data_IF_984760070534
#
_entry.id   IF_984760070534
#
_cell.length_a   1.000
_cell.length_b   1.000
_cell.length_c   1.000
_cell.angle_alpha   90.00
_cell.angle_beta   90.00
_cell.angle_gamma   90.00
#
_symmetry.space_group_name_H-M   'P 1'
#
loop_
_entity.id
_entity.type
_entity.pdbx_description
1 polymer ?
#
# COMPACT_ATOMS: atom_id res chain seq x y z
N UNK A 1 -76.78 -0.77 61.04
CA UNK A 1 -77.74 0.94 61.09
C UNK A 1 -76.49 1.49 60.93
N UNK A 2 -76.39 2.10 60.15
CA UNK A 2 -75.53 3.72 59.70
C UNK A 2 -74.26 3.84 59.86
N UNK A 3 -73.53 4.05 59.06
CA UNK A 3 -73.37 5.21 57.99
C UNK A 3 -71.93 5.36 56.90
N UNK A 4 -72.09 5.59 55.96
CA UNK A 4 -70.47 5.49 55.46
C UNK A 4 -70.92 7.04 55.07
N UNK A 5 -69.86 7.57 55.21
CA UNK A 5 -69.64 8.78 54.84
C UNK A 5 -69.09 9.15 53.09
N UNK A 6 -69.78 9.82 52.41
CA UNK A 6 -69.36 10.23 51.11
C UNK A 6 -67.69 11.19 51.27
N UNK A 7 -67.02 10.62 50.76
CA UNK A 7 -66.31 11.25 50.22
C UNK A 7 -65.79 11.64 49.11
N UNK A 8 -66.09 13.43 48.34
CA UNK A 8 -65.87 13.32 47.26
C UNK A 8 -64.21 13.60 46.30
N UNK A 9 -64.82 12.48 45.25
CA UNK A 9 -63.59 12.77 44.27
C UNK A 9 -63.17 13.70 43.61
N UNK A 10 -62.57 14.80 43.74
CA UNK A 10 -62.44 16.00 42.92
C UNK A 10 -61.47 15.18 41.01
N UNK A 11 -62.07 15.12 40.21
CA UNK A 11 -61.57 14.57 39.07
C UNK A 11 -60.44 16.00 38.51
N UNK A 12 -59.16 15.91 38.81
CA UNK A 12 -58.16 17.11 38.07
C UNK A 12 -58.00 16.46 36.61
N UNK A 13 -58.67 17.62 35.51
CA UNK A 13 -58.58 17.22 33.83
C UNK A 13 -57.17 17.72 33.36
N UNK A 14 -56.32 16.65 33.57
CA UNK A 14 -54.61 17.21 33.10
C UNK A 14 -55.01 17.14 31.27
N UNK A 15 -54.92 18.93 30.57
CA UNK A 15 -54.82 18.60 28.93
C UNK A 15 -53.32 18.19 28.75
N UNK A 16 -53.37 17.96 27.73
CA UNK A 16 -52.21 17.12 26.67
C UNK A 16 -51.45 18.38 27.03
N UNK A 17 -50.06 18.57 27.63
CA UNK A 17 -48.86 19.62 27.14
C UNK A 17 -48.23 19.33 25.87
N UNK A 18 -48.66 20.29 24.51
CA UNK A 18 -48.32 19.80 23.52
C UNK A 18 -46.63 20.10 23.89
N UNK A 19 -45.85 19.20 23.59
CA UNK A 19 -44.52 20.05 23.35
C UNK A 19 -43.88 20.14 22.14
N UNK A 20 -43.81 21.38 22.03
CA UNK A 20 -43.11 22.02 20.87
C UNK A 20 -41.64 21.88 20.42
N UNK A 21 -41.42 20.65 20.20
CA UNK A 21 -39.91 20.40 19.70
C UNK A 21 -39.38 21.55 18.78
N UNK A 22 -38.01 22.33 19.56
CA UNK A 22 -37.71 23.51 18.78
C UNK A 22 -37.12 22.53 17.55
N UNK A 23 -37.13 23.47 16.79
CA UNK A 23 -36.80 23.04 15.43
C UNK A 23 -35.42 23.14 14.89
N UNK A 24 -34.30 22.54 14.90
CA UNK A 24 -33.13 21.94 14.65
C UNK A 24 -32.48 22.89 13.55
N UNK A 25 -32.16 24.29 13.60
CA UNK A 25 -31.45 24.99 12.33
C UNK A 25 -30.54 24.02 11.63
N UNK A 26 -31.01 23.94 10.00
CA UNK A 26 -30.04 23.22 8.96
C UNK A 26 -28.50 23.56 9.43
N UNK A 27 -27.81 22.70 9.82
CA UNK A 27 -26.40 22.67 9.84
C UNK A 27 -25.47 23.69 8.94
N UNK A 28 -25.39 24.82 9.46
CA UNK A 28 -24.89 26.14 8.34
C UNK A 28 -23.57 25.78 7.66
N UNK A 29 -22.95 26.07 6.69
CA UNK A 29 -22.20 25.62 5.63
C UNK A 29 -21.28 26.06 6.31
N UNK A 30 -20.24 25.13 5.39
CA UNK A 30 -18.33 25.56 5.61
C UNK A 30 -18.23 26.42 6.16
N UNK A 31 -17.22 26.60 6.70
CA UNK A 31 -15.97 27.29 7.02
C UNK A 31 -15.00 27.37 5.74
N UNK A 32 -15.12 28.19 4.70
CA UNK A 32 -14.46 27.61 3.49
C UNK A 32 -13.37 28.47 3.50
N UNK A 33 -12.48 28.79 4.76
CA UNK A 33 -11.10 29.40 4.84
C UNK A 33 -10.38 28.37 6.17
N UNK A 34 -9.36 27.74 5.69
CA UNK A 34 -8.39 27.15 6.50
C UNK A 34 -7.67 28.36 7.89
N UNK A 35 -7.73 28.18 8.69
CA UNK A 35 -6.91 29.13 9.75
C UNK A 35 -6.11 29.01 9.58
N UNK A 36 -5.21 30.27 9.52
CA UNK A 36 -3.79 31.05 9.74
C UNK A 36 -3.16 30.22 10.52
N UNK A 37 -3.41 29.65 11.74
CA UNK A 37 -2.50 29.04 13.11
C UNK A 37 -2.38 27.26 12.69
N UNK A 38 -3.42 26.66 12.03
CA UNK A 38 -3.98 25.86 11.80
C UNK A 38 -2.82 25.77 10.47
N UNK A 39 -2.83 25.95 9.44
CA UNK A 39 -1.68 26.50 8.14
C UNK A 39 -0.35 26.61 8.84
N UNK A 40 -0.27 27.40 9.76
CA UNK A 40 0.93 27.47 10.52
C UNK A 40 1.73 26.66 11.19
N UNK A 41 0.86 25.73 11.88
CA UNK A 41 1.12 24.40 12.22
C UNK A 41 1.46 22.88 11.74
N UNK A 42 0.42 23.06 10.55
CA UNK A 42 0.79 22.02 9.41
C UNK A 42 2.33 22.20 8.97
N UNK A 43 2.36 23.60 8.73
CA UNK A 43 4.17 23.89 8.18
C UNK A 43 4.80 24.09 9.14
N UNK A 44 5.09 24.39 9.98
CA UNK A 44 5.89 23.92 11.20
C UNK A 44 6.14 22.64 11.33
N UNK A 45 5.09 21.62 11.47
CA UNK A 45 5.96 20.23 11.39
C UNK A 45 6.42 19.83 10.42
N UNK A 46 5.72 19.91 9.05
CA UNK A 46 6.62 19.56 8.08
C UNK A 46 7.82 20.15 7.97
N UNK A 47 8.57 21.60 8.30
CA UNK A 47 9.69 22.16 9.08
C UNK A 47 10.71 21.21 9.37
N UNK A 48 9.83 20.88 10.65
CA UNK A 48 10.64 20.12 11.71
C UNK A 48 10.77 18.83 11.39
N UNK A 49 9.39 17.68 11.12
CA UNK A 49 9.82 16.20 11.07
C UNK A 49 10.73 16.14 9.71
N UNK A 50 10.18 16.55 8.78
CA UNK A 50 10.25 16.20 7.66
C UNK A 50 12.13 17.49 6.81
N UNK A 51 12.19 18.36 7.54
CA UNK A 51 12.88 19.32 6.60
C UNK A 51 12.74 19.86 5.54
N UNK A 52 11.83 20.20 5.49
CA UNK A 52 11.18 21.23 4.37
C UNK A 52 11.22 22.21 4.10
N UNK A 53 11.89 22.76 3.41
CA UNK A 53 11.96 24.53 3.54
C UNK A 53 10.64 25.28 3.59
N UNK A 54 10.05 26.47 4.55
CA UNK A 54 9.44 26.93 4.50
C UNK A 54 8.99 27.58 3.11
N UNK A 55 9.29 27.88 2.42
CA UNK A 55 9.43 28.61 1.28
C UNK A 55 8.63 27.59 0.45
N UNK A 56 8.88 26.28 0.12
CA UNK A 56 8.26 25.30 -1.16
C UNK A 56 6.92 25.56 -0.80
N UNK A 57 6.71 25.10 1.02
CA UNK A 57 5.29 24.62 1.27
C UNK A 57 3.97 25.41 0.97
N UNK A 58 3.13 24.83 0.17
CA UNK A 58 1.62 25.35 -0.04
C UNK A 58 0.63 24.57 0.54
N UNK A 59 -0.48 24.78 1.38
CA UNK A 59 -1.96 24.03 1.16
C UNK A 59 -2.38 23.53 -0.03
N UNK A 60 -2.42 22.58 -0.26
CA UNK A 60 -2.87 22.42 -2.05
C UNK A 60 -4.97 22.22 -1.53
N UNK A 61 -5.38 21.61 -0.45
CA UNK A 61 -6.80 21.27 -0.01
C UNK A 61 -6.74 21.49 1.57
N UNK A 62 -7.78 21.40 1.74
CA UNK A 62 -8.46 21.07 3.12
C UNK A 62 -9.91 21.39 3.21
N UNK A 63 -10.18 20.67 4.24
CA UNK A 63 -11.86 20.38 4.73
C UNK A 63 -11.94 20.06 6.74
N UNK A 64 -12.59 20.90 6.59
CA UNK A 64 -13.28 20.80 8.00
C UNK A 64 -14.08 19.25 8.85
N UNK A 65 -13.40 18.71 9.37
CA UNK A 65 -14.00 17.10 9.45
C UNK A 65 -14.18 17.09 11.51
N UNK A 66 -14.88 15.97 11.72
CA UNK A 66 -15.26 15.27 12.96
C UNK A 66 -14.51 14.44 13.13
N UNK A 67 -13.29 14.24 14.19
CA UNK A 67 -12.87 12.62 14.57
C UNK A 67 -13.49 12.13 16.10
N UNK A 68 -13.26 10.64 15.97
CA UNK A 68 -13.69 9.75 16.63
C UNK A 68 -13.22 9.88 17.86
N UNK A 69 -11.89 10.48 18.34
CA UNK A 69 -11.14 10.08 19.27
C UNK A 69 -10.34 11.06 19.54
N UNK A 70 -9.45 11.42 20.44
CA UNK A 70 -8.39 12.40 20.92
C UNK A 70 -6.59 12.30 20.23
N UNK A 71 -6.68 10.92 19.54
CA UNK A 71 -5.88 10.63 18.81
C UNK A 71 -6.66 11.12 17.07
N UNK A 72 -6.90 11.38 17.28
CA UNK A 72 -8.21 12.17 15.38
C UNK A 72 -8.34 10.87 14.82
N UNK A 73 -8.68 9.67 15.68
CA UNK A 73 -8.72 8.74 14.55
C UNK A 73 -7.33 7.91 13.98
N UNK A 74 -6.57 8.47 14.64
CA UNK A 74 -5.34 7.81 14.10
C UNK A 74 -4.70 7.36 15.54
N UNK A 75 -4.48 6.54 16.28
CA UNK A 75 -4.33 5.79 17.16
C UNK A 75 -3.17 4.93 16.79
N UNK A 76 -2.29 5.20 17.12
CA UNK A 76 -0.62 3.96 17.29
C UNK A 76 -0.58 3.33 17.85
N UNK A 77 -0.23 1.70 17.69
CA UNK A 77 -0.12 0.80 18.10
C UNK A 77 0.03 0.93 19.69
N UNK A 78 -0.61 -0.27 20.62
CA UNK A 78 -0.74 0.48 22.32
C UNK A 78 -0.68 1.72 22.43
N UNK A 79 -1.31 2.55 21.69
CA UNK A 79 -1.84 4.24 21.75
C UNK A 79 -3.18 3.99 22.31
N UNK A 80 -3.27 4.70 23.80
CA UNK A 80 -4.40 4.34 24.41
C UNK A 80 -5.23 5.71 24.44
N UNK A 81 -6.33 5.86 23.28
CA UNK A 81 -6.55 7.26 23.11
C UNK A 81 -8.03 8.06 23.89
N UNK A 82 -8.31 9.72 23.96
CA UNK A 82 -9.72 9.98 25.15
C UNK A 82 -10.79 9.36 23.61
N UNK A 83 -11.35 9.05 24.33
CA UNK A 83 -12.98 8.63 23.87
C UNK A 83 -13.48 10.33 23.55
N UNK A 84 -13.15 11.11 23.40
CA UNK A 84 -13.76 12.55 23.18
C UNK A 84 -13.84 12.77 22.12
N UNK A 85 -14.90 13.18 20.91
CA UNK A 85 -15.01 13.51 19.70
C UNK A 85 -14.44 15.02 19.51
N UNK A 86 -13.66 15.15 18.24
CA UNK A 86 -12.64 15.88 18.26
C UNK A 86 -12.94 16.88 16.45
N UNK A 87 -13.55 18.13 16.76
CA UNK A 87 -13.82 18.61 15.56
C UNK A 87 -12.49 19.17 15.04
N UNK A 88 -12.14 19.49 14.08
CA UNK A 88 -10.95 20.23 13.78
C UNK A 88 -10.97 20.08 11.80
N UNK A 89 -9.65 20.10 11.33
CA UNK A 89 -9.29 19.73 9.75
C UNK A 89 -8.58 18.67 9.65
N UNK A 90 -9.18 18.16 8.54
CA UNK A 90 -8.25 17.87 7.41
C UNK A 90 -7.49 18.35 6.49
N UNK A 91 -6.46 18.26 5.85
CA UNK A 91 -5.03 19.47 5.72
C UNK A 91 -4.59 18.78 4.54
N UNK A 92 -4.47 18.77 2.90
CA UNK A 92 -3.19 18.60 2.58
C UNK A 92 -2.28 19.92 2.54
N UNK A 93 -1.32 19.51 2.38
CA UNK A 93 0.26 20.50 1.98
C UNK A 93 1.01 19.77 1.45
N UNK A 94 1.60 20.50 0.45
CA UNK A 94 2.63 19.98 -0.80
C UNK A 94 3.83 20.77 -0.50
N UNK A 95 4.59 20.14 -0.93
CA UNK A 95 5.91 20.74 -1.61
C UNK A 95 6.06 21.29 -3.18
N UNK A 96 5.64 21.31 -3.90
CA UNK A 96 5.34 20.38 -5.25
C UNK A 96 6.16 18.94 -6.13
N UNK A 97 6.44 18.47 -4.65
CA UNK A 97 7.11 16.92 -5.27
C UNK A 97 6.11 15.74 -4.47
N UNK A 98 5.75 16.25 -2.98
CA UNK A 98 4.63 15.59 -2.71
C UNK A 98 3.60 15.73 -1.71
N UNK A 99 2.68 15.35 -1.50
CA UNK A 99 1.49 15.63 -0.68
C UNK A 99 1.89 15.21 0.46
N UNK A 100 1.47 15.65 1.59
CA UNK A 100 1.23 15.50 3.09
C UNK A 100 -0.45 15.93 3.37
N UNK A 101 -0.62 14.70 4.20
CA UNK A 101 -1.99 14.95 4.58
C UNK A 101 -2.27 14.87 6.57
N UNK A 102 -2.86 15.66 6.69
CA UNK A 102 -2.70 16.00 8.59
C UNK A 102 -4.07 16.22 8.85
N UNK A 103 -4.20 15.64 10.23
CA UNK A 103 -5.96 15.81 10.53
C UNK A 103 -5.21 16.51 11.86
N UNK A 104 -6.11 17.72 12.08
CA UNK A 104 -5.44 18.79 13.63
C UNK A 104 -7.19 18.62 13.98
N UNK A 105 -7.00 19.33 15.29
CA UNK A 105 -7.83 19.80 15.80
C UNK A 105 -8.26 21.46 15.47
N UNK A 106 -9.15 22.13 15.87
CA UNK A 106 -9.91 23.32 15.29
C UNK A 106 -8.56 24.33 15.40
N UNK A 107 -7.73 24.10 16.88
CA UNK A 107 -6.90 25.09 16.85
C UNK A 107 -5.35 25.12 16.25
N UNK A 108 -4.76 23.97 15.44
CA UNK A 108 -3.96 23.23 15.00
C UNK A 108 -2.60 22.68 16.09
N UNK A 109 -3.32 22.55 17.45
CA UNK A 109 -2.58 22.53 18.54
C UNK A 109 -1.83 20.69 18.41
N UNK A 110 -3.44 19.82 18.60
CA UNK A 110 -3.25 18.68 18.34
C UNK A 110 -3.20 18.32 17.24
N UNK A 111 -2.33 17.99 16.50
CA UNK A 111 -1.93 17.73 14.67
C UNK A 111 -1.18 16.25 14.46
N UNK A 112 -1.32 15.56 13.83
CA UNK A 112 -1.01 14.38 13.93
C UNK A 112 -1.53 14.25 11.71
N UNK A 113 -0.19 13.13 11.50
CA UNK A 113 -0.01 13.05 9.96
C UNK A 113 -0.96 11.80 9.78
N UNK A 114 -1.86 12.28 8.47
CA UNK A 114 -2.33 11.18 7.87
C UNK A 114 -1.17 10.12 7.39
N UNK A 115 -0.69 8.92 8.28
CA UNK A 115 -0.38 7.86 7.65
C UNK A 115 -0.92 7.36 6.98
N UNK A 116 -1.41 7.77 5.49
CA UNK A 116 -1.29 6.68 4.32
C UNK A 116 -0.20 5.60 5.30
N UNK A 117 -0.85 4.16 4.92
CA UNK A 117 0.00 3.41 5.17
C UNK A 117 1.54 3.04 4.47
N UNK A 118 1.45 3.86 3.77
CA UNK A 118 2.91 4.44 3.04
C UNK A 118 3.66 5.81 3.44
N UNK A 119 5.07 4.60 4.00
CA UNK A 119 6.01 5.02 4.64
C UNK A 119 6.50 6.91 4.16
N UNK A 120 6.75 8.11 4.52
CA UNK A 120 6.97 8.67 3.99
C UNK A 120 8.72 9.18 4.35
N UNK A 121 9.27 9.28 2.74
CA UNK A 121 10.27 9.34 2.98
C UNK A 121 10.83 10.70 3.37
N UNK A 122 12.39 10.98 4.30
CA UNK A 122 12.58 12.21 4.16
C UNK A 122 12.76 12.82 3.70
N UNK A 123 12.46 14.55 3.43
CA UNK A 123 12.98 14.93 2.16
C UNK A 123 14.43 15.09 1.45
N UNK A 124 15.32 15.40 2.25
CA UNK A 124 16.49 14.88 2.35
C UNK A 124 17.23 14.17 1.33
N UNK A 125 16.51 12.93 1.82
CA UNK A 125 16.41 11.30 1.22
C UNK A 125 15.80 11.03 0.10
N UNK A 126 14.65 11.88 0.03
CA UNK A 126 13.77 11.51 -1.28
C UNK A 126 14.29 12.69 -2.88
N UNK A 127 15.23 13.41 -2.44
CA UNK A 127 15.99 14.40 -2.81
C UNK A 127 17.00 14.06 -3.95
N UNK A 128 17.92 13.32 -2.69
CA UNK A 128 18.69 12.73 -3.54
C UNK A 128 18.61 11.18 -4.02
N UNK A 129 17.61 10.71 -4.06
CA UNK A 129 16.71 9.91 -4.71
C UNK A 129 17.03 10.15 -5.70
N UNK A 130 15.48 11.62 -5.84
CA UNK A 130 15.60 11.80 -7.54
C UNK A 130 16.18 12.33 -8.67
N UNK A 131 17.60 12.74 -7.43
CA UNK A 131 18.58 13.56 -8.29
C UNK A 131 19.54 12.19 -8.60
N UNK A 132 20.19 11.50 -7.75
CA UNK A 132 20.46 9.56 -8.65
C UNK A 132 19.78 9.77 -10.01
N UNK A 133 18.18 9.03 -9.81
CA UNK A 133 17.68 8.95 -11.22
C UNK A 133 17.51 9.86 -12.17
N UNK A 134 17.39 10.87 -12.12
CA UNK A 134 17.95 12.30 -12.86
C UNK A 134 18.98 11.82 -13.71
N UNK A 135 20.21 11.54 -12.85
CA UNK A 135 21.58 10.97 -13.51
C UNK A 135 21.95 9.91 -14.18
N UNK A 136 21.14 8.76 -13.58
CA UNK A 136 21.27 7.07 -14.25
C UNK A 136 19.77 7.31 -15.39
N UNK A 137 18.84 8.00 -15.37
CA UNK A 137 17.78 7.97 -16.49
C UNK A 137 17.75 8.94 -17.26
N UNK A 138 18.49 10.08 -17.23
CA UNK A 138 18.15 11.54 -17.83
C UNK A 138 17.09 11.96 -17.79
N UNK A 139 16.19 11.85 -16.86
CA UNK A 139 14.80 12.31 -16.57
C UNK A 139 14.84 13.90 -15.65
N UNK A 140 14.25 14.67 -16.20
CA UNK A 140 14.44 15.78 -15.58
C UNK A 140 13.38 15.55 -14.09
N UNK A 141 14.35 16.52 -13.32
CA UNK A 141 13.47 16.11 -11.41
C UNK A 141 12.12 16.20 -11.37
N UNK A 142 12.02 17.41 -12.08
CA UNK A 142 10.73 17.61 -11.83
C UNK A 142 9.24 16.86 -12.19
N UNK A 143 10.13 15.77 -13.30
CA UNK A 143 9.01 14.55 -13.64
C UNK A 143 9.32 13.62 -13.28
N UNK A 144 9.94 13.32 -11.90
CA UNK A 144 10.46 12.26 -11.52
C UNK A 144 9.31 12.36 -9.80
N UNK A 145 8.49 11.37 -10.11
CA UNK A 145 7.51 11.34 -8.70
C UNK A 145 7.75 10.50 -7.63
N UNK A 146 7.78 10.06 -6.23
CA UNK A 146 7.30 9.10 -5.74
C UNK A 146 6.27 8.53 -5.80
N UNK A 147 6.11 7.34 -6.05
CA UNK A 147 4.33 6.91 -5.56
C UNK A 147 4.68 5.59 -4.85
N UNK A 148 5.42 4.70 -3.96
CA UNK A 148 5.52 4.10 -3.35
C UNK A 148 6.34 3.86 -2.19
N UNK A 149 6.89 4.30 -0.78
CA UNK A 149 7.54 3.59 -0.01
C UNK A 149 7.74 2.61 0.47
N UNK A 150 8.53 1.94 1.35
CA UNK A 150 8.60 0.67 2.26
C UNK A 150 9.80 0.81 3.02
N UNK A 151 9.84 0.72 4.29
CA UNK A 151 11.15 0.62 5.33
C UNK A 151 11.63 -0.90 5.04
N UNK A 152 12.97 -1.46 4.83
CA UNK A 152 13.39 -2.42 4.67
C UNK A 152 14.52 -2.40 5.45
N UNK A 153 14.87 -3.67 5.77
CA UNK A 153 16.47 -3.84 6.24
C UNK A 153 17.07 -4.99 5.63
N UNK A 154 18.08 -4.63 5.13
CA UNK A 154 19.36 -5.05 3.89
C UNK A 154 20.43 -5.75 4.02
N UNK A 155 20.77 -6.16 3.14
CA UNK A 155 22.22 -6.84 3.59
C UNK A 155 23.50 -5.96 2.82
N UNK A 156 24.54 -6.22 3.09
CA UNK A 156 25.27 -5.48 2.33
C UNK A 156 25.07 -5.37 0.95
N UNK A 157 24.39 -5.64 0.30
CA UNK A 157 24.12 -5.68 -1.26
C UNK A 157 23.05 -4.67 -0.93
N UNK A 158 22.28 -4.12 -0.22
CA UNK A 158 21.34 -3.43 -0.26
C UNK A 158 19.73 -4.75 -0.72
N UNK A 159 19.76 -5.68 -0.41
CA UNK A 159 18.76 -6.55 -0.70
C UNK A 159 18.90 -6.84 -2.56
N UNK A 160 19.89 -6.55 -3.08
CA UNK A 160 19.60 -7.08 -4.56
C UNK A 160 20.59 -8.10 -4.51
N UNK A 161 19.74 -9.48 -4.84
CA UNK A 161 20.45 -10.41 -5.15
C UNK A 161 21.34 -10.40 -6.34
N UNK A 162 22.36 -11.07 -6.70
CA UNK A 162 22.87 -10.86 -8.35
C UNK A 162 23.31 -12.59 -7.73
N UNK A 163 23.21 -13.00 -9.01
CA UNK A 163 23.66 -14.41 -9.00
C UNK A 163 25.35 -14.30 -8.99
N UNK A 164 25.90 -15.69 -8.30
CA UNK A 164 27.45 -16.17 -7.65
C UNK A 164 28.08 -14.96 -7.13
N UNK A 165 27.02 -13.67 -6.05
CA UNK A 165 27.80 -12.27 -5.54
C UNK A 165 27.17 -12.79 -4.07
N UNK A 166 28.67 -12.79 -3.61
CA UNK A 166 28.13 -12.86 -2.05
C UNK A 166 27.93 -11.35 -1.27
N UNK A 167 27.03 -11.31 -0.51
CA UNK A 167 26.65 -9.85 0.36
C UNK A 167 27.21 -10.32 1.96
N UNK A 168 27.65 -9.01 2.48
CA UNK A 168 27.44 -9.25 3.68
C UNK A 168 25.86 -9.35 4.76
N UNK A 169 26.31 -10.11 5.67
CA UNK A 169 25.00 -10.50 6.33
C UNK A 169 25.22 -9.16 7.59
N UNK A 170 25.02 -7.74 6.88
CA UNK A 170 24.12 -7.13 7.83
C UNK A 170 23.07 -6.77 7.88
N UNK A 171 22.44 -5.81 8.66
CA UNK A 171 21.38 -5.32 8.84
C UNK A 171 21.68 -3.75 8.66
N UNK A 172 20.89 -3.68 7.40
CA UNK A 172 20.83 -2.37 6.98
C UNK A 172 19.69 -1.80 7.40
N UNK A 173 19.29 -0.85 7.94
CA UNK A 173 17.93 -0.54 7.83
C UNK A 173 17.82 0.73 6.34
N UNK A 174 16.99 0.46 5.87
CA UNK A 174 16.72 1.60 4.35
C UNK A 174 15.28 1.81 4.00
N UNK A 175 15.63 2.24 2.74
CA UNK A 175 13.87 2.10 2.21
C UNK A 175 13.83 1.24 0.64
N UNK A 176 13.09 0.86 0.24
CA UNK A 176 12.46 0.00 -0.80
C UNK A 176 11.53 1.85 -1.38
N UNK A 177 12.07 1.92 -2.61
CA UNK A 177 10.68 3.40 -3.50
C UNK A 177 10.85 2.94 -4.46
N UNK A 178 9.45 3.36 -4.86
CA UNK A 178 8.98 3.45 -6.53
C UNK A 178 9.27 4.72 -6.92
N UNK A 179 10.10 4.99 -8.15
CA UNK A 179 9.88 6.16 -8.87
C UNK A 179 8.82 5.87 -10.19
N UNK A 180 8.61 6.62 -10.41
CA UNK A 180 7.76 6.77 -11.96
C UNK A 180 8.21 8.48 -12.86
N UNK A 181 7.65 8.37 -13.45
CA UNK A 181 7.41 9.48 -15.10
C UNK A 181 6.48 9.97 -14.99
N UNK A 182 4.96 8.88 -15.02
CA UNK A 182 3.84 8.96 -15.61
C UNK A 182 3.70 7.90 -16.62
N UNK A 183 5.15 8.03 -17.37
CA UNK A 183 4.95 6.63 -18.31
C UNK A 183 5.67 5.32 -17.80
N UNK A 184 6.48 5.47 -17.21
CA UNK A 184 7.46 4.07 -16.46
C UNK A 184 8.04 4.20 -15.06
N UNK A 185 7.86 3.26 -14.59
CA UNK A 185 8.04 3.02 -12.86
C UNK A 185 9.24 2.14 -12.34
N UNK A 186 10.14 2.51 -11.73
CA UNK A 186 11.52 2.13 -11.20
C UNK A 186 11.31 1.83 -10.04
N UNK A 187 11.89 0.48 -9.48
CA UNK A 187 12.22 0.29 -7.70
C UNK A 187 13.50 0.45 -7.52
N UNK A 188 13.81 1.62 -6.51
CA UNK A 188 15.03 1.89 -6.09
C UNK A 188 15.24 1.19 -4.52
N UNK A 189 16.38 0.72 -3.89
CA UNK A 189 16.92 0.65 -3.05
C UNK A 189 18.08 1.18 -2.09
N UNK A 190 17.87 1.62 -1.18
CA UNK A 190 18.51 3.12 -0.35
C UNK A 190 19.05 2.28 0.84
N UNK A 191 19.83 3.30 1.45
CA UNK A 191 20.23 2.97 3.23
C UNK A 191 19.23 4.25 3.43
N UNK A 192 19.18 4.14 4.77
CA UNK A 192 18.59 5.37 5.41
C UNK A 192 18.54 6.59 5.17
N UNK A 193 19.72 6.70 4.52
CA UNK A 193 20.18 8.55 4.32
C UNK A 193 20.76 8.81 2.73
N UNK A 194 20.07 7.85 2.07
CA UNK A 194 20.18 7.55 0.60
C UNK A 194 21.81 7.85 0.34
N UNK A 195 22.75 7.30 1.33
CA UNK A 195 24.30 7.47 0.82
C UNK A 195 24.89 6.41 0.40
N UNK A 196 24.16 5.14 0.20
CA UNK A 196 24.12 4.13 -0.82
C UNK A 196 22.83 4.05 -1.84
N UNK A 197 22.57 3.73 -3.10
CA UNK A 197 21.48 3.89 -3.94
C UNK A 197 21.91 3.05 -5.32
N UNK A 198 20.62 1.78 -4.90
CA UNK A 198 20.98 1.01 -6.47
C UNK A 198 19.17 0.79 -6.91
N UNK A 199 19.56 0.58 -8.30
CA UNK A 199 18.20 0.52 -8.74
C UNK A 199 17.93 -1.20 -8.77
N UNK A 200 16.67 -1.83 -8.65
CA UNK A 200 16.03 -2.98 -8.89
C UNK A 200 16.00 -2.82 -10.38
N UNK A 201 17.07 -3.20 -11.11
CA UNK A 201 16.41 -3.77 -12.26
C UNK A 201 15.72 -4.34 -12.89
N UNK A 202 15.65 -5.65 -12.42
CA UNK A 202 14.94 -6.47 -12.43
C UNK A 202 13.09 -6.41 -12.38
N UNK A 203 12.75 -5.51 -10.70
CA UNK A 203 11.66 -4.81 -10.80
C UNK A 203 10.72 -3.77 -11.62
N UNK A 204 12.30 -3.08 -11.98
CA UNK A 204 12.11 -1.78 -13.52
C UNK A 204 11.42 -1.84 -14.40
N UNK A 205 11.52 -0.99 -14.90
CA UNK A 205 10.49 -0.32 -16.18
C UNK A 205 9.12 -1.03 -16.67
N UNK A 206 8.79 -1.06 -15.72
CA UNK A 206 7.14 -1.36 -15.56
C UNK A 206 6.28 0.28 -16.37
N UNK A 207 5.55 -0.26 -17.30
CA UNK A 207 5.01 0.79 -18.19
C UNK A 207 3.65 1.14 -17.79
N UNK A 208 3.12 2.25 -17.34
CA UNK A 208 1.47 2.99 -17.13
C UNK A 208 0.63 2.19 -18.50
N UNK A 209 -0.95 1.40 -17.39
CA UNK A 209 -1.35 2.24 -16.53
C UNK A 209 -0.56 0.87 -15.25
N UNK A 210 0.31 0.35 -15.44
CA UNK A 210 0.85 -0.43 -14.38
C UNK A 210 1.47 0.15 -13.35
N UNK A 211 1.03 0.26 -11.74
CA UNK A 211 1.48 0.59 -10.52
C UNK A 211 2.30 -0.41 -10.05
N UNK A 212 3.66 -0.36 -9.87
CA UNK A 212 4.13 -0.87 -8.42
C UNK A 212 3.63 -0.42 -7.19
N UNK A 213 3.33 -1.52 -6.65
CA UNK A 213 3.32 -1.49 -5.19
C UNK A 213 3.97 -2.52 -4.04
N UNK A 214 4.21 -2.50 -2.91
CA UNK A 214 4.70 -3.15 -1.84
C UNK A 214 3.31 -3.84 -1.70
N UNK A 215 3.25 -5.59 -1.65
CA UNK A 215 2.56 -6.47 -1.04
C UNK A 215 2.91 -7.16 0.41
N UNK A 216 2.41 -7.38 1.25
CA UNK A 216 2.71 -8.17 2.41
C UNK A 216 3.07 -9.32 1.78
N UNK A 217 4.18 -9.95 1.77
CA UNK A 217 4.64 -11.17 1.01
C UNK A 217 4.57 -12.23 1.91
N UNK A 218 3.80 -12.99 2.15
CA UNK A 218 3.45 -14.53 2.65
C UNK A 218 3.75 -14.86 1.50
N UNK A 219 5.44 -15.51 1.53
CA UNK A 219 6.10 -15.99 0.73
C UNK A 219 6.14 -17.36 0.81
N UNK A 220 5.33 -17.78 1.90
CA UNK A 220 5.72 -19.58 2.73
C UNK A 220 5.34 -20.35 1.31
N UNK A 221 5.87 -21.09 0.87
CA UNK A 221 5.58 -22.50 -0.06
C UNK A 221 5.66 -23.79 0.94
N UNK A 222 4.88 -25.07 0.37
CA UNK A 222 5.26 -26.31 0.68
C UNK A 222 6.42 -26.31 0.49
N UNK A 223 7.31 -27.09 2.10
CA UNK A 223 8.82 -27.87 1.64
C UNK A 223 9.27 -28.41 0.22
N UNK A 224 7.89 -29.01 -0.51
CA UNK A 224 8.30 -29.63 -1.75
C UNK A 224 7.89 -29.08 -3.25
N UNK A 225 7.51 -27.71 -2.94
CA UNK A 225 7.08 -26.87 -3.87
C UNK A 225 8.08 -26.13 -4.16
N UNK A 226 9.12 -26.21 -5.28
CA UNK A 226 9.71 -25.42 -5.81
C UNK A 226 9.12 -23.52 -6.52
N UNK A 227 8.22 -23.66 -6.92
CA UNK A 227 7.77 -22.64 -8.10
C UNK A 227 5.44 -22.87 -7.84
N UNK A 228 4.97 -21.97 -7.83
CA UNK A 228 3.35 -22.14 -7.52
C UNK A 228 3.18 -20.57 -8.41
N UNK A 229 2.03 -20.73 -8.75
CA UNK A 229 1.16 -19.80 -9.48
C UNK A 229 -0.67 -19.86 -9.07
N UNK A 230 -0.59 -19.13 -8.28
CA UNK A 230 -2.54 -18.78 -8.14
C UNK A 230 -2.83 -17.51 -9.20
N UNK A 231 -3.83 -17.63 -9.91
CA UNK A 231 -4.69 -16.73 -10.46
C UNK A 231 -5.82 -16.88 -9.82
N UNK A 232 -6.23 -15.17 -9.20
CA UNK A 232 -7.08 -15.19 -8.66
C UNK A 232 -8.61 -14.06 -9.08
N UNK A 233 -9.58 -13.78 -8.53
CA UNK A 233 -10.20 -12.49 -9.20
C UNK A 233 -10.98 -12.46 -10.56
N UNK A 234 -11.24 -13.60 -10.68
CA UNK A 234 -12.57 -13.86 -11.87
C UNK A 234 -14.08 -13.56 -10.98
N UNK A 235 -14.67 -13.56 -11.83
CA UNK A 235 -16.68 -13.31 -11.51
C UNK A 235 -17.19 -14.40 -11.01
N UNK A 236 -16.25 -15.49 -10.89
CA UNK A 236 -16.82 -17.23 -10.48
C UNK A 236 -16.25 -17.52 -8.76
N UNK A 237 -15.41 -16.54 -8.84
CA UNK A 237 -14.59 -16.94 -7.22
C UNK A 237 -13.50 -17.72 -7.44
N UNK A 238 -13.30 -18.32 -8.24
CA UNK A 238 -12.45 -19.69 -8.92
C UNK A 238 -11.30 -18.60 -8.83
N UNK A 239 -10.00 -19.98 -8.15
CA UNK A 239 -8.59 -19.77 -8.27
C UNK A 239 -8.06 -21.04 -8.88
N UNK A 240 -7.52 -20.79 -9.61
CA UNK A 240 -6.86 -21.83 -10.04
C UNK A 240 -5.63 -21.81 -9.94
N UNK A 241 -4.54 -22.65 -9.11
CA UNK A 241 -3.11 -22.94 -8.53
C UNK A 241 -2.75 -23.96 -9.22
N UNK A 242 -1.39 -23.61 -10.01
CA UNK A 242 -0.36 -24.21 -10.48
C UNK A 242 0.68 -24.41 -9.53
N UNK A 243 1.47 -25.91 -9.55
CA UNK A 243 2.55 -25.69 -8.79
C UNK A 243 3.63 -26.67 -9.36
N UNK A 244 5.09 -26.55 -9.12
CA UNK A 244 5.87 -27.40 -9.38
C UNK A 244 6.66 -27.82 -8.21
N UNK A 245 6.64 -29.25 -8.56
CA UNK A 245 7.34 -30.03 -7.17
C UNK A 245 8.98 -29.94 -7.45
N UNK A 246 9.76 -30.00 -6.52
CA UNK A 246 10.78 -30.44 -6.86
C UNK A 246 11.83 -31.40 -7.27
N UNK A 247 10.51 -32.51 -7.09
CA UNK A 247 10.71 -33.76 -8.13
C UNK A 247 10.40 -33.41 -9.50
N UNK A 248 10.10 -32.28 -10.17
CA UNK A 248 9.74 -31.94 -11.71
C UNK A 248 8.20 -32.27 -11.66
N UNK A 249 7.43 -32.44 -11.00
CA UNK A 249 6.09 -32.61 -11.14
C UNK A 249 5.55 -31.19 -11.35
N UNK A 250 4.22 -31.14 -12.19
CA UNK A 250 2.94 -29.84 -12.52
C UNK A 250 1.99 -30.57 -12.27
N UNK A 251 1.65 -30.00 -10.58
CA UNK A 251 0.00 -30.10 -10.79
C UNK A 251 -0.32 -28.56 -10.98
N UNK A 252 -2.14 -29.31 -11.02
CA UNK A 252 -3.30 -27.85 -11.37
C UNK A 252 -4.34 -28.33 -10.29
N UNK A 253 -4.76 -27.06 -9.79
CA UNK A 253 -5.75 -27.48 -8.56
C UNK A 253 -6.85 -26.33 -8.81
N UNK A 254 -8.09 -26.53 -8.57
CA UNK A 254 -8.89 -24.93 -8.94
C UNK A 254 -9.46 -24.96 -7.88
N UNK A 255 -9.46 -24.13 -6.69
CA UNK A 255 -10.33 -24.06 -5.04
C UNK A 255 -11.17 -22.75 -5.93
N UNK A 256 -12.77 -22.95 -5.56
CA UNK A 256 -13.67 -21.98 -4.97
C UNK A 256 -14.67 -21.79 -3.57
N UNK A 257 -14.88 -21.09 -3.60
CA UNK A 257 -15.73 -20.34 -1.77
C UNK A 257 -16.00 -21.75 -1.16
N UNK A 258 -16.67 -23.13 -1.92
CA UNK A 258 -16.94 -24.33 -1.20
C UNK A 258 -16.20 -25.21 -2.13
N UNK A 259 -15.53 -25.33 -3.00
CA UNK A 259 -14.89 -26.30 -4.00
C UNK A 259 -12.99 -26.50 -3.86
N UNK A 260 -12.75 -27.39 -3.60
CA UNK A 260 -11.29 -27.70 -4.20
C UNK A 260 -11.10 -28.85 -4.26
N UNK A 261 -10.74 -28.70 -6.48
CA UNK A 261 -10.38 -29.93 -6.54
C UNK A 261 -9.46 -30.54 -6.18
N UNK A 262 -9.24 -32.16 -6.92
CA UNK A 262 -8.21 -33.36 -6.54
C UNK A 262 -7.23 -32.02 -7.30
N UNK A 263 -5.65 -32.00 -7.11
CA UNK A 263 -4.62 -31.98 -7.95
C UNK A 263 -4.53 -32.94 -9.01
N UNK A 264 -4.74 -32.13 -10.10
CA UNK A 264 -3.88 -33.25 -11.42
C UNK A 264 -2.95 -32.81 -11.97
N UNK A 265 -2.22 -33.93 -11.98
CA UNK A 265 -0.74 -33.76 -12.86
C UNK A 265 -0.73 -33.58 -14.30
N UNK A 266 -0.30 -31.95 -14.68
CA UNK A 266 -0.15 -32.10 -16.10
C UNK A 266 1.04 -32.78 -17.25
N UNK A 267 2.06 -32.34 -16.20
CA UNK A 267 3.26 -33.21 -16.68
C UNK A 267 4.42 -33.14 -15.83
N UNK A 268 5.13 -34.25 -16.00
CA UNK A 268 6.55 -34.56 -15.28
C UNK A 268 7.96 -33.92 -15.93
N UNK A 269 8.63 -32.45 -15.50
CA UNK A 269 9.46 -31.78 -16.39
C UNK A 269 11.18 -32.90 -15.57
N UNK A 270 11.91 -33.10 -16.82
CA UNK A 270 12.96 -33.92 -16.70
C UNK A 270 14.10 -33.15 -16.20
N UNK A 271 14.96 -33.63 -15.45
CA UNK A 271 15.67 -33.06 -14.96
C UNK A 271 16.46 -31.85 -15.42
N UNK A 272 16.62 -31.34 -16.65
CA UNK A 272 17.32 -30.86 -17.29
C UNK A 272 16.34 -29.46 -17.76
N UNK A 273 15.12 -29.82 -17.58
CA UNK A 273 14.18 -29.18 -18.16
C UNK A 273 14.09 -28.28 -16.62
N UNK A 274 13.95 -29.23 -15.48
CA UNK A 274 13.75 -28.20 -14.24
C UNK A 274 15.00 -27.44 -14.12
N UNK A 275 15.87 -27.51 -13.97
CA UNK A 275 17.23 -27.04 -13.95
C UNK A 275 17.44 -25.40 -14.93
N UNK A 276 16.93 -25.69 -16.16
CA UNK A 276 16.86 -24.47 -16.96
C UNK A 276 15.71 -23.91 -16.42
N UNK A 277 14.92 -24.12 -15.68
CA UNK A 277 14.03 -23.27 -14.80
C UNK A 277 14.50 -22.51 -13.73
N UNK A 278 15.22 -23.27 -13.31
CA UNK A 278 15.85 -22.63 -11.98
C UNK A 278 16.99 -21.61 -12.52
N UNK A 279 17.34 -21.62 -13.12
CA UNK A 279 18.60 -20.80 -13.67
C UNK A 279 17.92 -19.55 -14.57
N UNK A 280 16.27 -19.98 -15.15
CA UNK A 280 15.76 -18.71 -15.14
C UNK A 280 15.57 -17.78 -14.37
N UNK A 281 14.97 -18.47 -13.67
CA UNK A 281 14.59 -17.98 -11.86
C UNK A 281 15.43 -16.90 -11.19
N UNK A 282 16.85 -17.63 -11.66
CA UNK A 282 18.18 -16.89 -10.99
C UNK A 282 18.24 -15.76 -11.67
N UNK A 283 19.06 -16.05 -12.93
CA UNK A 283 19.20 -14.72 -14.30
C UNK A 283 17.89 -14.01 -14.39
N UNK A 284 17.02 -13.94 -14.42
CA UNK A 284 15.98 -12.88 -14.66
C UNK A 284 15.89 -12.39 -12.68
N UNK A 285 16.17 -12.90 -11.70
CA UNK A 285 16.60 -12.02 -10.88
C UNK A 285 14.85 -12.32 -9.84
N UNK A 286 13.97 -13.26 -10.45
CA UNK A 286 13.15 -13.87 -9.31
C UNK A 286 13.18 -12.97 -7.62
N UNK A 287 13.96 -13.55 -6.95
CA UNK A 287 14.39 -13.00 -5.69
C UNK A 287 14.27 -11.43 -5.58
N UNK A 288 14.39 -10.30 -6.75
CA UNK A 288 14.79 -9.08 -6.40
C UNK A 288 12.73 -8.72 -6.83
N UNK A 289 11.92 -9.63 -7.48
CA UNK A 289 10.89 -9.17 -7.33
C UNK A 289 10.24 -9.34 -6.08
N UNK A 290 10.51 -9.64 -4.94
CA UNK A 290 9.71 -10.51 -3.66
C UNK A 290 9.45 -9.01 -3.24
N UNK A 291 8.06 -8.93 -3.15
CA UNK A 291 6.91 -8.25 -1.76
C UNK A 291 6.94 -7.17 -3.02
N UNK A 292 6.43 -7.48 -3.97
CA UNK A 292 6.71 -6.51 -5.37
C UNK A 292 5.21 -6.66 -6.15
N UNK A 293 4.11 -5.77 -6.14
CA UNK A 293 2.81 -6.10 -6.92
C UNK A 293 2.90 -5.33 -8.10
N UNK A 294 2.29 -5.65 -9.23
CA UNK A 294 2.30 -4.84 -10.89
C UNK A 294 0.90 -4.71 -11.13
N UNK A 295 -0.32 -3.62 -10.59
CA UNK A 295 -1.54 -3.97 -10.48
C UNK A 295 -1.64 -2.33 -11.55
N UNK A 296 -2.79 -2.79 -12.21
CA UNK A 296 -3.55 -1.65 -12.90
C UNK A 296 -4.33 -0.87 -11.57
N UNK A 297 -4.74 0.18 -11.55
CA UNK A 297 -5.51 0.89 -11.06
C UNK A 297 -6.73 0.67 -11.33
N UNK A 298 -7.21 0.18 -12.10
CA UNK A 298 -8.58 -0.33 -13.17
C UNK A 298 -9.57 -0.77 -11.93
N UNK A 299 -10.48 0.05 -11.85
CA UNK A 299 -11.72 0.35 -11.27
C UNK A 299 -13.11 -0.76 -11.53
N UNK A 300 -11.81 -1.97 -12.05
CA UNK A 300 -13.17 -3.12 -12.69
C UNK A 300 -12.91 -4.47 -11.48
N UNK A 301 -13.80 -5.25 -10.80
CA UNK A 301 -13.92 -5.67 -9.99
C UNK A 301 -13.14 -7.55 -10.66
N UNK A 302 -12.78 -7.61 -11.90
CA UNK A 302 -13.06 -8.21 -12.88
C UNK A 302 -11.55 -8.91 -13.26
N UNK A 303 -10.47 -7.75 -12.85
CA UNK A 303 -9.37 -8.10 -13.72
C UNK A 303 -8.39 -8.99 -12.70
N UNK A 304 -8.07 -10.59 -13.54
CA UNK A 304 -7.73 -11.53 -12.77
C UNK A 304 -6.03 -11.13 -12.50
N UNK A 305 -5.66 -11.27 -10.87
CA UNK A 305 -4.62 -11.18 -10.98
C UNK A 305 -3.82 -12.25 -10.50
N UNK A 306 -2.18 -12.55 -11.08
CA UNK A 306 -1.65 -13.78 -10.86
C UNK A 306 -0.51 -13.59 -9.99
N UNK A 307 -0.47 -14.54 -8.87
CA UNK A 307 0.54 -14.41 -8.24
C UNK A 307 1.55 -15.45 -8.28
N UNK A 308 2.87 -15.19 -8.26
CA UNK A 308 3.89 -16.34 -8.63
C UNK A 308 4.55 -16.11 -7.10
N UNK A 309 5.28 -17.88 -6.69
CA UNK A 309 6.07 -17.52 -5.35
C UNK A 309 6.97 -18.73 -5.84
N UNK A 310 7.80 -18.31 -5.14
CA UNK A 310 9.25 -18.94 -5.47
C UNK A 310 9.68 -19.04 -4.09
N UNK A 311 11.00 -19.96 -3.79
CA UNK A 311 11.54 -20.15 -2.79
C UNK A 311 12.38 -18.75 -1.95
N UNK A 312 11.29 -18.41 -0.91
CA UNK A 312 11.81 -17.21 -0.48
C UNK A 312 10.83 -16.08 -1.06
N UNK A 313 10.39 -15.82 -2.23
CA UNK A 313 9.91 -14.91 -2.87
C UNK A 313 8.46 -14.78 -3.88
N UNK A 314 7.81 -13.86 -3.63
CA UNK A 314 6.49 -13.79 -3.85
C UNK A 314 6.00 -12.41 -4.65
N UNK A 315 5.54 -12.82 -6.17
CA UNK A 315 5.55 -11.14 -6.90
C UNK A 315 4.03 -10.98 -7.58
N UNK A 316 2.85 -10.35 -7.61
CA UNK A 316 2.16 -10.23 -8.29
C UNK A 316 2.10 -9.63 -9.38
N UNK A 317 0.97 -9.60 -10.83
CA UNK A 317 0.81 -8.81 -11.66
C UNK A 317 -0.99 -9.39 -11.97
N UNK A 318 -1.54 -8.02 -13.06
CA UNK A 318 -2.43 -8.61 -13.59
C UNK A 318 -2.54 -9.11 -14.84
N UNK A 319 -2.82 -10.30 -15.09
CA UNK A 319 -2.64 -10.89 -16.26
C UNK A 319 -3.07 -10.45 -17.76
N UNK A 320 -3.95 -9.23 -17.83
CA UNK A 320 -3.82 -8.07 -18.78
C UNK A 320 -2.94 -7.66 -19.54
N UNK A 321 -2.29 -7.19 -18.60
CA UNK A 321 -0.97 -6.19 -18.67
C UNK A 321 0.62 -7.03 -18.49
N UNK A 322 0.59 -8.21 -19.22
CA UNK A 322 1.50 -8.90 -19.09
C UNK A 322 2.91 -8.09 -20.04
N UNK A 323 2.53 -7.72 -21.13
CA UNK A 323 3.61 -6.79 -22.09
C UNK A 323 4.05 -5.28 -21.21
N UNK A 324 3.40 -5.24 -20.15
CA UNK A 324 3.71 -3.90 -19.65
C UNK A 324 4.70 -3.88 -17.90
N UNK A 325 4.61 -4.89 -17.73
CA UNK A 325 5.36 -5.36 -16.41
C UNK A 325 6.91 -5.38 -16.87
N UNK A 326 7.52 -5.50 -16.01
CA UNK A 326 9.29 -5.65 -15.86
C UNK A 326 9.64 -7.10 -16.91
N UNK A 327 10.44 -6.73 -17.85
CA UNK A 327 10.91 -7.63 -19.25
C UNK A 327 11.53 -9.03 -18.05
N UNK A 328 12.29 -9.06 -16.97
CA UNK A 328 12.58 -9.86 -16.23
C UNK A 328 10.95 -10.82 -15.74
N UNK A 329 10.34 -10.34 -14.91
CA UNK A 329 8.93 -10.81 -14.96
C UNK A 329 8.59 -11.46 -15.94
N UNK A 330 8.12 -10.34 -17.39
CA UNK A 330 7.65 -11.15 -18.65
C UNK A 330 8.31 -12.91 -18.89
N UNK A 331 9.61 -12.85 -18.65
CA UNK A 331 10.01 -13.63 -19.31
C UNK A 331 10.01 -14.95 -18.46
N UNK A 332 9.72 -14.50 -16.68
CA UNK A 332 9.38 -15.73 -15.99
C UNK A 332 8.18 -16.50 -16.27
N UNK A 333 7.11 -15.47 -16.56
CA UNK A 333 5.69 -15.98 -16.27
C UNK A 333 5.59 -16.30 -18.37
N UNK A 334 6.30 -15.90 -19.04
CA UNK A 334 6.25 -16.62 -20.23
C UNK A 334 6.88 -18.00 -20.24
N UNK A 335 8.25 -18.21 -19.98
CA UNK A 335 8.40 -19.60 -19.30
C UNK A 335 7.58 -20.72 -18.54
N UNK A 336 7.23 -19.70 -17.17
CA UNK A 336 6.28 -20.88 -16.46
C UNK A 336 4.65 -21.24 -17.26
N UNK A 337 4.22 -20.43 -17.83
CA UNK A 337 3.04 -20.55 -18.55
C UNK A 337 3.18 -22.05 -19.79
N UNK A 338 4.50 -21.74 -20.36
CA UNK A 338 4.97 -23.49 -21.42
C UNK A 338 5.08 -24.76 -20.55
N UNK A 339 5.24 -24.40 -18.89
CA UNK A 339 5.38 -25.65 -18.28
C UNK A 339 4.07 -26.07 -17.26
N UNK A 340 3.21 -24.55 -17.29
CA UNK A 340 1.81 -25.17 -16.28
C UNK A 340 0.54 -25.01 -17.44
N UNK A 341 0.79 -25.07 -18.30
CA UNK A 341 -0.71 -25.08 -19.59
C UNK A 341 -0.87 -26.11 -19.55
#
# INVERSE_FOLDING_TARGET
MLGRIRSYLAIAILAPITILLPAIPPVIAQANVLPKAVANSVKQDLVRRFQVPSASLKVQSFSQQTWSDGCLGLAKTDEVCTQAIVNGWRVEATDGSQSYFYRTDNTGKNLRTETSPQAVLPLPVARKLRQFANRELGIAIEKIQVTAIAPRTFDGCLGIVTPNRACTKIALSGWQAVLTNGRRSWVYHLDRNASRIVQNTAASNAIAPVAISFASADAALEPNILFSSSTSGDITGRTTIATLATDGKVTRLITAPNIRSRPVLLRTLTPTQLDRFKALLSRQGFANLNGLSYLTSASVADVPTVTLQGIGSSTSYTSIEKQRIPKSLQSIVTAWESIAK
#
